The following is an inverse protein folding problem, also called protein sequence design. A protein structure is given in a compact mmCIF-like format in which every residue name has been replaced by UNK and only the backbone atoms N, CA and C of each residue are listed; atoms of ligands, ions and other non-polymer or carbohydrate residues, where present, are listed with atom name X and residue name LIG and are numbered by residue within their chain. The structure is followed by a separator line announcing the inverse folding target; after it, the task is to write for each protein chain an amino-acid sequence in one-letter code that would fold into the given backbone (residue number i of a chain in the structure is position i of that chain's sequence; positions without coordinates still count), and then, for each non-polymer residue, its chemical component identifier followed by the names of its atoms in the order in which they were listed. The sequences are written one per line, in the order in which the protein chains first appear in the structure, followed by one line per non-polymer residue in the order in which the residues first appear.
data_IF_921057419493
#
_entry.id   IF_921057419493
#
_cell.length_a   1.000
_cell.length_b   1.000
_cell.length_c   1.000
_cell.angle_alpha   90.00
_cell.angle_beta   90.00
_cell.angle_gamma   90.00
#
_symmetry.space_group_name_H-M   'P 1'
#
loop_
_entity.id
_entity.type
_entity.pdbx_description
1 polymer ?
#
# COMPACT_ATOMS: atom_id res chain seq x y z
N UNK A 1 12.50 3.24 -23.38
CA UNK A 1 11.46 3.06 -24.51
C UNK A 1 9.89 4.01 -23.85
N UNK A 2 9.30 4.38 -23.45
CA UNK A 2 8.49 5.07 -23.52
C UNK A 2 7.70 4.37 -23.17
N UNK A 3 7.27 4.32 -21.65
CA UNK A 3 6.42 3.44 -20.95
C UNK A 3 4.48 3.47 -21.30
N UNK A 4 4.23 2.99 -21.78
CA UNK A 4 2.26 3.33 -22.48
C UNK A 4 1.71 3.42 -21.27
N UNK A 5 0.76 4.22 -20.77
CA UNK A 5 0.03 4.69 -19.49
C UNK A 5 -1.70 4.72 -20.03
N UNK A 6 -2.12 3.16 -19.29
CA UNK A 6 -3.88 3.07 -20.11
C UNK A 6 -4.59 4.42 -18.39
N UNK A 7 -5.46 5.46 -18.92
CA UNK A 7 -5.78 5.97 -18.42
C UNK A 7 -7.56 5.54 -17.78
N UNK A 8 -7.93 6.09 -16.97
CA UNK A 8 -9.49 5.99 -16.84
C UNK A 8 -10.35 5.90 -18.10
N UNK A 9 -9.73 7.23 -19.05
CA UNK A 9 -10.58 7.36 -19.70
C UNK A 9 -10.39 6.53 -21.73
N UNK A 10 -9.03 5.73 -21.48
CA UNK A 10 -9.10 4.95 -22.18
C UNK A 10 -9.87 3.79 -22.16
N UNK A 11 -10.41 3.28 -21.19
CA UNK A 11 -10.92 1.65 -20.21
C UNK A 11 -12.55 2.29 -20.53
N UNK A 12 -12.73 3.78 -20.67
CA UNK A 12 -14.22 4.54 -21.02
C UNK A 12 -14.56 4.12 -22.70
N UNK A 13 -13.60 4.26 -23.26
CA UNK A 13 -13.75 3.77 -25.07
C UNK A 13 -13.86 2.73 -25.28
N UNK A 14 -12.95 1.85 -24.29
CA UNK A 14 -13.26 0.80 -24.83
C UNK A 14 -14.17 -0.07 -25.05
N UNK A 15 -15.40 0.21 -24.31
CA UNK A 15 -16.71 -0.35 -24.06
C UNK A 15 -17.02 -1.95 -24.24
N UNK A 16 -16.22 -2.81 -24.40
CA UNK A 16 -15.69 -4.24 -24.73
C UNK A 16 -15.16 -4.73 -23.34
N UNK A 17 -15.82 -5.70 -23.43
CA UNK A 17 -15.14 -6.64 -21.69
C UNK A 17 -13.87 -7.16 -21.57
N UNK A 18 -13.03 -6.83 -22.92
CA UNK A 18 -11.53 -7.19 -22.31
C UNK A 18 -10.65 -6.26 -23.39
N UNK A 19 -9.72 -5.90 -22.86
CA UNK A 19 -8.60 -4.88 -23.36
C UNK A 19 -6.91 -5.64 -23.09
N UNK A 20 -6.17 -5.78 -24.25
CA UNK A 20 -5.19 -5.98 -24.02
C UNK A 20 -4.04 -5.42 -24.54
N UNK A 21 -2.65 -5.45 -23.29
CA UNK A 21 -1.97 -4.28 -22.80
C UNK A 21 -0.54 -4.69 -22.95
N UNK A 22 0.44 -3.84 -23.80
CA UNK A 22 1.72 -4.57 -23.87
C UNK A 22 2.38 -4.75 -22.33
N UNK A 23 3.56 -5.61 -22.60
CA UNK A 23 4.27 -6.10 -21.19
C UNK A 23 4.85 -4.94 -20.67
N UNK A 24 4.99 -3.52 -20.87
CA UNK A 24 5.40 -2.49 -20.40
C UNK A 24 4.24 -1.29 -19.92
N UNK A 25 3.03 -1.90 -20.18
CA UNK A 25 2.14 -0.75 -20.17
C UNK A 25 1.97 -1.01 -18.46
N UNK A 26 1.68 0.51 -18.14
CA UNK A 26 1.17 0.84 -16.68
C UNK A 26 -0.48 1.44 -16.83
N UNK A 27 -1.29 0.37 -16.05
CA UNK A 27 -2.98 1.32 -15.95
C UNK A 27 -2.82 1.59 -14.60
N UNK A 28 -2.93 3.24 -14.57
CA UNK A 28 -3.10 3.99 -13.62
C UNK A 28 -4.38 2.97 -12.77
N UNK A 29 -4.26 3.43 -11.25
CA UNK A 29 -5.33 3.02 -10.26
C UNK A 29 -6.69 3.45 -10.72
N UNK A 30 -6.78 4.56 -10.84
CA UNK A 30 -8.19 4.94 -11.22
C UNK A 30 -9.11 4.09 -12.29
N UNK A 31 -7.87 3.90 -13.28
CA UNK A 31 -8.32 2.66 -14.96
C UNK A 31 -8.23 1.45 -14.02
N UNK A 32 -7.74 1.13 -13.38
CA UNK A 32 -8.25 -0.33 -12.65
C UNK A 32 -9.45 -0.35 -11.86
N UNK A 33 -9.70 0.37 -11.37
CA UNK A 33 -11.05 0.68 -10.62
C UNK A 33 -12.37 0.82 -11.68
N UNK A 34 -12.11 1.61 -12.57
CA UNK A 34 -12.91 1.41 -13.80
C UNK A 34 -13.36 0.52 -14.42
N UNK A 35 -12.27 0.04 -14.84
CA UNK A 35 -12.29 -1.40 -14.95
C UNK A 35 -12.80 -2.35 -14.57
N UNK A 36 -12.64 -2.28 -13.12
CA UNK A 36 -13.51 -3.12 -12.33
C UNK A 36 -14.80 -3.18 -11.84
N UNK A 37 -15.49 -1.69 -12.53
CA UNK A 37 -16.57 -1.21 -12.49
C UNK A 37 -17.66 -1.97 -13.65
N UNK A 38 -16.80 -1.91 -15.07
CA UNK A 38 -17.27 -2.14 -16.00
C UNK A 38 -17.24 -3.30 -16.70
N UNK A 39 -16.31 -4.17 -15.70
CA UNK A 39 -16.56 -5.51 -15.99
C UNK A 39 -15.33 -5.53 -17.50
N UNK A 40 -14.49 -4.82 -17.12
CA UNK A 40 -13.25 -4.95 -18.53
C UNK A 40 -12.13 -5.47 -18.26
N UNK A 41 -11.73 -6.98 -18.79
CA UNK A 41 -10.97 -7.70 -18.47
C UNK A 41 -9.29 -7.28 -19.01
N UNK A 42 -8.46 -6.61 -18.11
CA UNK A 42 -7.08 -6.49 -19.11
C UNK A 42 -6.31 -7.68 -18.57
N UNK A 43 -5.78 -8.04 -19.59
CA UNK A 43 -4.98 -8.90 -20.30
C UNK A 43 -3.68 -8.37 -20.77
N UNK A 44 -2.51 -8.95 -20.63
CA UNK A 44 -1.14 -8.73 -21.24
C UNK A 44 -1.14 -9.50 -22.60
N UNK A 45 -0.45 -9.33 -23.73
CA UNK A 45 -0.01 -10.02 -24.79
C UNK A 45 0.47 -11.27 -24.79
N UNK A 46 0.77 -11.50 -23.45
CA UNK A 46 1.12 -13.01 -22.87
C UNK A 46 0.05 -13.73 -22.56
N UNK A 47 -1.05 -13.39 -22.52
CA UNK A 47 -2.67 -13.96 -21.98
C UNK A 47 -2.66 -13.94 -20.58
N UNK A 48 -1.78 -13.43 -19.94
CA UNK A 48 -1.95 -13.16 -18.69
C UNK A 48 -3.07 -12.43 -18.02
N UNK A 49 -3.50 -12.44 -17.00
CA UNK A 49 -4.24 -11.25 -16.24
C UNK A 49 -3.04 -10.20 -15.95
N UNK A 50 -3.58 -8.86 -15.94
CA UNK A 50 -2.42 -7.60 -15.87
C UNK A 50 -2.17 -7.73 -14.39
N UNK A 51 -0.94 -7.87 -14.33
CA UNK A 51 0.11 -6.95 -12.80
C UNK A 51 0.21 -5.87 -13.67
N UNK A 52 0.66 -5.23 -12.17
CA UNK A 52 1.86 -3.97 -12.25
C UNK A 52 3.23 -4.47 -12.42
N UNK A 53 4.04 -4.03 -14.04
CA UNK A 53 5.09 -4.09 -14.21
C UNK A 53 6.06 -3.31 -13.19
N UNK A 54 7.15 -4.26 -13.20
CA UNK A 54 8.57 -3.87 -11.96
C UNK A 54 8.85 -2.32 -12.43
N UNK A 55 8.60 -1.32 -11.07
CA UNK A 55 9.01 -0.39 -11.05
C UNK A 55 10.51 0.29 -11.73
N UNK A 56 10.34 1.26 -12.52
CA UNK A 56 11.86 1.89 -13.04
C UNK A 56 12.24 2.18 -12.55
N UNK A 57 13.56 1.64 -11.83
CA UNK A 57 14.11 2.17 -10.50
C UNK A 57 15.55 3.44 -11.21
N UNK A 58 15.42 3.89 -12.27
CA UNK A 58 17.14 4.32 -12.76
C UNK A 58 17.86 3.81 -12.65
N UNK A 59 19.29 4.21 -13.13
CA UNK A 59 20.70 4.09 -13.13
C UNK A 59 21.06 3.93 -11.72
N UNK A 60 20.06 4.53 -10.90
CA UNK A 60 20.77 4.51 -9.19
C UNK A 60 20.70 3.15 -8.51
N UNK A 61 19.55 2.46 -9.15
CA UNK A 61 19.53 1.09 -8.59
C UNK A 61 20.43 0.08 -9.19
N UNK A 62 20.89 0.14 -10.19
CA UNK A 62 21.99 -0.23 -10.77
C UNK A 62 23.21 -0.66 -10.28
N UNK A 63 23.37 1.07 -10.15
CA UNK A 63 25.07 1.42 -9.08
C UNK A 63 24.70 1.20 -7.56
N UNK A 64 23.49 1.33 -6.78
CA UNK A 64 23.49 0.75 -6.00
C UNK A 64 23.54 -1.05 -5.23
N UNK A 65 23.48 -1.19 -6.76
CA UNK A 65 23.41 -3.27 -6.57
C UNK A 65 24.82 -3.62 -6.63
N UNK A 66 25.54 -2.79 -7.60
CA UNK A 66 27.01 -2.36 -7.68
C UNK A 66 28.16 -2.37 -6.43
N UNK A 67 27.34 -1.16 -5.81
CA UNK A 67 28.50 -0.91 -4.77
C UNK A 67 28.10 -1.43 -3.34
N UNK A 68 26.73 -1.92 -3.12
CA UNK A 68 26.34 -2.22 -1.80
C UNK A 68 25.83 -3.77 -2.04
N UNK A 69 26.79 -4.78 -2.34
CA UNK A 69 26.12 -6.06 -2.68
C UNK A 69 25.64 -6.93 -1.09
N UNK A 70 25.36 -5.92 0.04
CA UNK A 70 24.81 -6.98 1.58
C UNK A 70 23.60 -6.20 1.52
N UNK A 71 23.59 -5.21 0.80
CA UNK A 71 21.96 -4.64 1.63
C UNK A 71 20.92 -5.24 0.65
N UNK A 72 20.21 -6.37 0.80
CA UNK A 72 19.07 -7.37 -0.12
C UNK A 72 18.29 -6.39 -0.40
N UNK A 73 18.02 -6.15 -1.65
CA UNK A 73 16.84 -5.60 -2.11
C UNK A 73 15.38 -6.20 -1.46
N UNK A 74 14.57 -5.28 -0.56
CA UNK A 74 13.55 -5.79 -0.16
C UNK A 74 12.80 -6.39 -1.74
N UNK A 75 12.96 -7.68 -1.95
CA UNK A 75 11.77 -8.69 -2.74
C UNK A 75 10.30 -9.19 -2.03
N UNK A 76 9.66 -8.72 -3.40
CA UNK A 76 8.20 -8.72 -2.72
C UNK A 76 7.26 -7.89 -2.48
N UNK A 77 5.95 -7.74 -2.92
CA UNK A 77 4.72 -7.02 -2.42
C UNK A 77 4.95 -7.38 -1.09
N UNK A 78 5.90 -6.56 -0.35
CA UNK A 78 6.23 -6.27 1.37
C UNK A 78 4.73 -5.73 1.91
N UNK A 79 3.66 -6.57 2.23
CA UNK A 79 2.75 -6.50 2.85
C UNK A 79 2.51 -5.35 4.49
N UNK A 80 3.79 -5.49 4.95
CA UNK A 80 4.33 -4.79 6.02
C UNK A 80 3.80 -2.84 5.87
N UNK A 81 2.75 -2.56 6.85
CA UNK A 81 2.83 -1.72 7.25
C UNK A 81 2.96 -1.21 8.77
N UNK A 82 3.60 0.27 9.01
CA UNK A 82 3.17 1.15 10.14
C UNK A 82 2.31 1.50 10.46
N UNK A 83 1.73 1.04 11.01
CA UNK A 83 0.29 1.71 11.88
C UNK A 83 0.91 2.60 13.11
N UNK A 84 0.85 3.89 13.52
CA UNK A 84 1.07 4.75 14.49
C UNK A 84 -0.23 5.55 14.88
N UNK A 85 -0.92 6.10 16.15
CA UNK A 85 -1.50 6.59 16.79
C UNK A 85 -1.06 6.75 18.02
N UNK A 86 -1.38 8.60 18.06
CA UNK A 86 -0.85 9.41 19.30
C UNK A 86 -2.32 10.07 19.26
N UNK A 87 -2.48 10.07 20.78
CA UNK A 87 -3.77 11.62 21.35
C UNK A 87 -4.06 10.95 23.23
N UNK A 88 -5.04 11.90 23.31
CA UNK A 88 -5.86 11.53 24.59
C UNK A 88 -6.03 10.11 24.83
N UNK A 89 -5.76 9.41 25.92
CA UNK A 89 -5.98 8.22 26.22
C UNK A 89 -7.82 8.36 26.61
N UNK A 90 -8.67 7.01 25.97
CA UNK A 90 -9.46 7.35 26.82
C UNK A 90 -9.94 5.58 26.92
N UNK A 91 -10.83 4.94 27.39
CA UNK A 91 -11.15 3.54 26.98
C UNK A 91 -11.78 3.22 25.68
N UNK A 92 -11.52 2.08 25.61
CA UNK A 92 -11.65 1.44 24.36
C UNK A 92 -10.55 2.14 23.11
N UNK A 93 -9.93 2.64 22.72
CA UNK A 93 -9.17 2.89 21.80
C UNK A 93 -8.36 1.72 21.20
N UNK A 94 -7.69 0.58 21.99
CA UNK A 94 -6.97 0.05 21.51
C UNK A 94 -8.15 -1.14 20.99
N UNK A 95 -9.42 -1.53 21.43
CA UNK A 95 -10.42 -2.14 20.79
C UNK A 95 -10.82 -1.76 19.26
N UNK A 96 -10.54 -0.18 19.30
CA UNK A 96 -11.11 0.25 18.21
C UNK A 96 -10.24 -0.13 17.27
N UNK A 97 -8.42 0.63 17.63
CA UNK A 97 -7.72 0.23 16.31
C UNK A 97 -7.82 -1.20 15.96
N UNK A 98 -7.65 -2.70 17.01
CA UNK A 98 -7.70 -3.67 16.80
C UNK A 98 -8.58 -4.20 16.26
N UNK A 99 -9.88 -3.42 16.19
CA UNK A 99 -11.16 -4.07 15.36
C UNK A 99 -11.20 -3.78 13.73
N UNK A 100 -10.18 -2.56 13.75
CA UNK A 100 -9.94 -2.04 12.30
C UNK A 100 -9.46 -2.85 11.89
N UNK A 101 -7.81 -3.19 12.41
CA UNK A 101 -6.92 -4.05 11.59
C UNK A 101 -7.75 -5.50 11.61
N UNK A 102 -8.21 -6.28 12.17
CA UNK A 102 -8.94 -7.57 12.39
C UNK A 102 -10.47 -7.64 10.83
N UNK A 103 -10.81 -6.47 11.20
CA UNK A 103 -11.54 -5.98 9.80
C UNK A 103 -11.12 -5.95 8.85
N UNK A 104 -9.52 -5.65 8.06
CA UNK A 104 -9.15 -5.83 7.42
C UNK A 104 -8.40 -6.91 7.20
N UNK A 105 -8.55 -8.01 8.07
CA UNK A 105 -7.56 -9.24 8.00
C UNK A 105 -6.14 -9.04 8.36
N UNK A 106 -5.51 -7.82 9.03
CA UNK A 106 -4.40 -7.52 8.59
C UNK A 106 -3.88 -8.38 10.21
N UNK A 107 -2.39 -9.13 10.22
CA UNK A 107 -2.16 -9.46 11.23
C UNK A 107 -0.75 -8.33 11.94
N UNK A 108 -0.89 -8.85 13.41
CA UNK A 108 0.09 -7.91 14.06
C UNK A 108 0.97 -8.43 14.77
N UNK A 109 2.58 -8.49 13.57
CA UNK A 109 3.71 -8.89 14.35
C UNK A 109 4.53 -8.31 15.40
N UNK A 110 4.34 -6.63 15.52
CA UNK A 110 4.51 -5.98 17.01
C UNK A 110 3.59 -4.94 16.99
N UNK A 111 3.99 -4.77 18.66
CA UNK A 111 2.70 -3.48 19.43
C UNK A 111 3.94 -3.29 20.22
N UNK A 112 4.00 -2.02 20.00
CA UNK A 112 4.42 -1.02 21.45
C UNK A 112 3.67 0.20 21.73
N UNK A 113 3.48 0.32 23.04
CA UNK A 113 2.51 1.44 23.17
C UNK A 113 3.24 2.03 24.42
N UNK A 114 3.37 3.57 24.77
CA UNK A 114 3.92 4.07 26.04
C UNK A 114 2.89 5.19 26.06
N UNK A 115 2.75 5.71 27.38
CA UNK A 115 2.05 7.24 27.63
C UNK A 115 3.39 7.88 28.45
N UNK A 116 3.02 9.41 27.71
CA UNK A 116 3.95 10.24 27.82
C UNK A 116 2.84 11.53 27.96
N UNK A 117 3.53 12.31 28.81
CA UNK A 117 2.51 13.45 29.36
C UNK A 117 1.10 13.34 29.12
N UNK A 118 0.38 12.03 29.63
CA UNK A 118 -1.09 12.01 29.52
C UNK A 118 -1.56 11.73 28.10
N UNK A 119 -0.67 11.34 27.19
CA UNK A 119 -0.93 11.37 25.78
C UNK A 119 -0.29 9.77 25.60
N UNK A 120 -0.88 8.76 24.84
CA UNK A 120 -0.61 7.63 24.18
C UNK A 120 -0.14 7.49 23.16
N UNK A 121 0.78 6.53 22.95
CA UNK A 121 1.32 6.60 22.02
C UNK A 121 1.65 4.97 21.50
N UNK A 122 1.38 4.95 20.23
CA UNK A 122 1.12 3.57 19.93
C UNK A 122 1.89 3.22 18.35
N UNK A 123 2.50 2.23 18.37
CA UNK A 123 2.95 1.96 17.13
C UNK A 123 3.09 0.37 17.15
N UNK A 124 2.24 0.03 16.12
CA UNK A 124 2.17 -1.45 15.50
C UNK A 124 2.80 -1.57 14.15
N UNK A 125 3.57 -2.76 14.05
CA UNK A 125 3.75 -3.65 12.54
C UNK A 125 3.08 -4.24 12.57
N UNK A 126 2.46 -4.49 11.40
CA UNK A 126 1.22 -5.44 10.71
C UNK A 126 1.36 -6.01 9.45
N UNK A 127 0.94 -7.29 9.30
CA UNK A 127 1.08 -7.26 7.74
C UNK A 127 -0.42 -7.19 6.59
N UNK A 128 -0.43 -6.23 6.03
CA UNK A 128 -1.49 -6.24 5.06
C UNK A 128 -2.21 -6.94 4.51
N UNK A 129 -3.17 -8.16 4.23
CA UNK A 129 -3.39 -9.44 3.32
C UNK A 129 -4.07 -7.87 2.21
N UNK A 130 -3.93 -8.81 1.03
CA UNK A 130 -4.43 -8.61 -0.52
C UNK A 130 -6.20 -8.69 0.06
N UNK A 131 -6.70 -9.27 0.35
CA UNK A 131 -8.11 -8.84 0.78
C UNK A 131 -8.53 -7.60 1.53
N UNK A 132 -7.42 -6.80 2.08
CA UNK A 132 -7.67 -5.56 2.40
C UNK A 132 -8.48 -4.36 1.81
N UNK A 133 -8.34 -4.92 0.33
CA UNK A 133 -8.81 -4.02 -0.66
C UNK A 133 -7.46 -2.71 -0.84
N UNK A 134 -6.14 -3.03 -0.44
CA UNK A 134 -5.32 -2.58 -0.88
C UNK A 134 -4.50 -1.55 0.41
N UNK A 135 -3.68 -0.92 0.07
CA UNK A 135 -3.03 0.01 1.06
C UNK A 135 -3.70 1.28 1.13
N UNK A 136 -4.00 2.08 0.06
CA UNK A 136 -5.17 3.02 0.06
C UNK A 136 -6.15 3.14 0.97
N UNK A 137 -6.88 2.23 0.83
CA UNK A 137 -8.05 1.87 1.46
C UNK A 137 -8.49 1.76 3.04
N UNK A 138 -6.84 0.76 3.45
CA UNK A 138 -6.48 0.22 4.51
C UNK A 138 -6.11 2.00 5.40
N UNK A 139 -5.32 2.28 4.49
CA UNK A 139 -4.75 4.13 5.16
C UNK A 139 -6.54 4.80 5.50
N UNK A 140 -6.80 4.97 4.38
CA UNK A 140 -7.91 6.04 4.75
C UNK A 140 -8.90 5.35 5.91
N UNK A 141 -9.50 3.97 5.65
CA UNK A 141 -10.45 3.44 7.03
C UNK A 141 -9.27 4.05 8.21
N UNK A 142 -8.14 3.65 8.55
CA UNK A 142 -7.30 4.02 10.07
C UNK A 142 -7.44 5.63 10.14
N UNK A 143 -7.08 6.43 9.15
CA UNK A 143 -7.18 7.54 9.45
C UNK A 143 -7.98 8.15 9.57
N UNK A 144 -9.08 7.35 8.94
CA UNK A 144 -11.04 8.12 9.51
C UNK A 144 -11.15 7.49 11.28
N UNK A 145 -10.51 6.75 12.25
CA UNK A 145 -10.77 6.65 13.29
C UNK A 145 -10.45 7.74 14.06
N UNK A 146 -9.44 8.55 13.81
CA UNK A 146 -9.04 9.50 14.75
C UNK A 146 -10.26 10.61 14.23
N UNK A 147 -10.41 11.09 15.52
CA UNK A 147 -11.13 12.33 15.38
C UNK A 147 -10.56 13.79 16.02
N UNK A 148 -10.82 15.05 15.54
CA UNK A 148 -9.98 16.23 15.74
C UNK A 148 -9.79 16.68 17.10
N UNK A 149 -9.94 16.28 18.02
CA UNK A 149 -9.79 15.73 20.10
C UNK A 149 -9.67 14.45 19.98
N UNK A 150 -9.68 14.20 19.68
CA UNK A 150 -8.82 12.58 20.30
C UNK A 150 -7.78 11.99 19.68
N UNK A 151 -7.53 11.22 18.82
CA UNK A 151 -6.13 10.66 18.59
C UNK A 151 -6.05 10.42 16.83
N UNK A 152 -4.91 10.72 16.04
CA UNK A 152 -4.19 10.93 14.98
C UNK A 152 -3.88 9.43 14.78
N UNK A 153 -4.36 9.11 13.55
CA UNK A 153 -3.82 7.53 13.20
C UNK A 153 -2.80 7.97 11.99
N UNK A 154 -1.57 7.38 12.04
CA UNK A 154 -1.24 7.50 10.33
C UNK A 154 -0.52 5.98 10.09
N UNK A 155 -0.58 5.73 8.53
CA UNK A 155 -0.10 4.76 8.11
C UNK A 155 0.91 4.95 6.93
N UNK A 156 1.84 4.03 7.09
CA UNK A 156 2.99 3.91 6.49
C UNK A 156 3.35 2.77 5.60
N UNK A 157 4.12 2.46 4.89
CA UNK A 157 4.53 1.43 4.25
C UNK A 157 6.14 1.00 5.42
N UNK A 158 6.02 0.02 5.99
CA UNK A 158 7.17 -0.53 6.73
C UNK A 158 8.49 -0.35 5.13
N UNK A 159 8.42 -0.76 4.38
CA UNK A 159 9.62 -0.51 3.49
C UNK A 159 9.76 0.59 3.17
N UNK A 160 9.19 2.01 3.44
CA UNK A 160 9.73 3.34 3.95
C UNK A 160 11.15 3.20 4.98
N UNK A 161 10.81 2.63 5.98
CA UNK A 161 11.81 2.87 7.20
C UNK A 161 12.89 2.01 6.43
N UNK A 162 13.19 0.81 5.73
CA UNK A 162 14.08 0.24 5.21
C UNK A 162 14.99 0.64 4.08
N UNK A 163 14.62 1.65 3.39
CA UNK A 163 14.81 2.66 2.88
C UNK A 163 15.78 4.01 3.54
N UNK A 164 15.46 4.62 4.34
CA UNK A 164 16.11 5.39 5.05
C UNK A 164 16.89 4.79 6.20
N UNK A 165 17.39 3.53 6.41
CA UNK A 165 18.37 3.35 7.04
C UNK A 165 19.98 2.69 5.46
N UNK A 166 19.53 2.44 4.54
CA UNK A 166 20.48 2.61 3.30
C UNK A 166 22.07 3.27 3.70
N UNK A 167 22.62 3.02 4.46
CA UNK A 167 24.35 3.44 4.91
C UNK A 167 25.31 2.60 3.18
#
# INVERSE_FOLDING_TARGET
MARRFVTSEDIRRASGGELVLDSDTIVTPQALEVAQRAGVNLRRSDGQSYSEPEPDRGPDAQRAADSLPHIPEPAGPETGVVVTAVGKNRPGILAEITTALGDAGADVRDISQRTVEGYFHMALTVDLPDAAGGFGLFKERMDALGGSDDFVVRVMHERVFRFMHRI
#
